data_IF_638590292014
#
_entry.id   IF_638590292014
#
_cell.length_a   1.000
_cell.length_b   1.000
_cell.length_c   1.000
_cell.angle_alpha   90.00
_cell.angle_beta   90.00
_cell.angle_gamma   90.00
#
_symmetry.space_group_name_H-M   'P 1'
#
loop_
_entity.id
_entity.type
_entity.pdbx_description
1 polymer ?
#
# COMPACT_ATOMS: atom_id res chain seq x y z
N UNK A 1 -7.25 -3.97 2.74
CA UNK A 1 -6.94 -2.89 1.84
C UNK A 1 -6.12 -1.65 2.43
N UNK A 2 -4.88 -1.21 2.31
CA UNK A 2 -4.43 -0.26 2.69
C UNK A 2 -4.48 0.95 1.48
N UNK A 3 -4.63 0.65 0.24
CA UNK A 3 -4.84 1.90 -0.89
C UNK A 3 -5.59 1.41 -1.48
N UNK A 4 -6.86 2.54 -1.96
CA UNK A 4 -7.36 2.22 -3.07
C UNK A 4 -7.05 3.80 -3.97
N UNK A 5 -6.47 3.37 -5.39
CA UNK A 5 -6.84 4.99 -6.12
C UNK A 5 -6.27 5.87 -5.65
N UNK A 6 -5.23 5.53 -4.83
CA UNK A 6 -4.01 6.75 -4.38
C UNK A 6 -4.75 7.11 -3.33
N UNK A 7 -5.86 6.34 -2.51
CA UNK A 7 -6.28 7.01 -1.30
C UNK A 7 -5.98 6.31 -0.09
N UNK A 8 -4.70 6.79 0.90
CA UNK A 8 -4.56 5.99 1.92
C UNK A 8 -5.51 5.48 3.14
N UNK A 9 -6.15 4.44 3.60
CA UNK A 9 -6.95 4.24 4.34
C UNK A 9 -6.25 3.61 5.66
N UNK A 10 -5.99 4.73 6.61
CA UNK A 10 -4.90 4.61 7.75
C UNK A 10 -6.13 4.38 8.94
N UNK A 11 -6.95 3.74 9.24
CA UNK A 11 -7.79 3.24 10.21
C UNK A 11 -7.39 1.95 9.83
N UNK A 12 -7.61 1.21 8.27
CA UNK A 12 -7.59 -0.18 8.16
C UNK A 12 -5.32 -0.43 8.36
N UNK A 13 -4.71 0.28 8.37
CA UNK A 13 -3.14 0.50 8.46
C UNK A 13 -3.01 0.41 9.81
N UNK A 14 -3.76 1.18 10.98
CA UNK A 14 -3.56 0.88 12.59
C UNK A 14 -3.95 -0.30 12.77
N UNK A 15 -5.42 -0.91 12.28
CA UNK A 15 -5.51 -2.29 12.81
C UNK A 15 -4.57 -3.42 12.12
N UNK A 16 -3.76 -3.17 11.25
CA UNK A 16 -2.62 -4.29 10.82
C UNK A 16 -1.38 -3.44 11.68
N UNK A 17 -1.16 -2.85 12.56
CA UNK A 17 -0.03 -2.28 13.00
C UNK A 17 1.09 -1.54 11.87
N UNK A 18 -0.01 -1.05 10.85
CA UNK A 18 1.06 -0.63 9.47
C UNK A 18 1.30 0.59 10.05
N UNK A 19 2.98 1.34 9.98
CA UNK A 19 3.30 2.77 9.95
C UNK A 19 3.51 3.11 8.40
N UNK A 20 3.27 4.53 8.36
CA UNK A 20 3.52 5.12 7.10
C UNK A 20 4.89 4.60 6.17
N UNK A 21 5.79 4.64 7.15
CA UNK A 21 7.21 3.68 6.87
C UNK A 21 7.36 2.94 6.32
N UNK A 22 6.43 1.45 6.80
CA UNK A 22 6.51 0.37 6.27
C UNK A 22 5.16 0.39 5.02
N UNK A 23 4.21 0.90 4.71
CA UNK A 23 3.69 1.34 3.61
C UNK A 23 4.79 1.82 2.76
N UNK A 24 5.46 2.66 2.69
CA UNK A 24 6.30 3.45 1.65
C UNK A 24 7.29 2.19 1.42
N UNK A 25 7.68 1.70 2.16
CA UNK A 25 8.60 0.47 1.64
C UNK A 25 8.28 -0.42 0.81
N UNK A 26 6.82 -1.04 1.47
CA UNK A 26 6.16 -1.94 0.84
C UNK A 26 5.84 -1.35 -0.64
N UNK A 27 5.59 -0.66 -0.83
CA UNK A 27 5.41 0.11 -2.63
C UNK A 27 6.31 0.57 -3.07
N UNK A 28 8.00 0.28 -2.58
CA UNK A 28 9.51 1.23 -3.42
C UNK A 28 9.65 -0.56 -3.73
N UNK A 29 9.40 -1.95 -2.54
CA UNK A 29 9.47 -3.29 -3.38
C UNK A 29 8.91 -3.83 -4.56
N UNK A 30 7.81 -3.02 -4.78
CA UNK A 30 6.57 -2.94 -5.81
C UNK A 30 7.04 -2.38 -7.39
N UNK A 31 8.22 -2.05 -6.77
CA UNK A 31 8.61 -0.69 -7.62
C UNK A 31 7.64 0.51 -8.10
N UNK A 32 6.72 0.57 -7.19
CA UNK A 32 5.89 2.31 -7.01
C UNK A 32 6.68 2.97 -5.94
N UNK A 33 6.59 4.29 -6.53
CA UNK A 33 7.08 5.47 -5.76
C UNK A 33 6.99 6.29 -4.75
N UNK A 34 5.18 6.61 -5.68
CA UNK A 34 4.18 7.69 -5.63
C UNK A 34 2.86 6.74 -4.92
N UNK A 35 2.29 7.07 -3.71
CA UNK A 35 1.19 6.75 -3.72
C UNK A 35 -0.32 7.10 -4.95
N UNK A 36 0.09 8.16 -5.47
CA UNK A 36 -0.95 8.48 -6.31
C UNK A 36 -0.99 7.72 -7.69
N UNK A 37 0.29 6.65 -7.28
CA UNK A 37 0.53 5.78 -8.70
C UNK A 37 -0.32 4.21 -8.15
N UNK A 38 -0.55 4.67 -7.24
CA UNK A 38 -1.30 2.72 -6.50
C UNK A 38 -2.89 3.16 -7.26
N UNK A 39 -3.59 2.27 -7.62
CA UNK A 39 -4.58 1.49 -7.76
C UNK A 39 -5.25 0.88 -6.82
N UNK A 40 -4.06 -0.25 -5.86
CA UNK A 40 -5.04 -1.49 -5.16
C UNK A 40 -3.14 -1.08 -4.28
N UNK A 41 -3.56 -1.49 -2.52
CA UNK A 41 -2.44 -1.95 -2.12
C UNK A 41 -3.15 -2.73 -1.09
N UNK A 42 -2.61 -3.46 -0.13
CA UNK A 42 -3.31 -4.18 0.26
C UNK A 42 -2.14 -5.13 1.14
N UNK A 43 -2.50 -5.78 2.54
CA UNK A 43 -1.91 -6.54 2.95
C UNK A 43 -2.30 -8.19 2.91
N UNK A 44 -1.44 -8.33 2.61
CA UNK A 44 -1.50 -10.61 2.68
C UNK A 44 -1.35 -11.00 4.02
N UNK A 45 -1.27 -12.40 4.00
CA UNK A 45 -1.20 -13.10 4.85
C UNK A 45 0.25 -13.63 5.83
N UNK A 46 1.09 -13.35 4.82
CA UNK A 46 2.26 -13.24 5.77
C UNK A 46 3.25 -11.89 6.07
N UNK A 47 2.37 -11.06 6.10
CA UNK A 47 2.97 -9.45 6.44
C UNK A 47 3.18 -8.82 4.98
N UNK A 48 3.27 -9.03 3.67
CA UNK A 48 3.51 -8.54 3.26
C UNK A 48 2.57 -7.65 2.07
N UNK A 49 3.15 -6.47 1.63
CA UNK A 49 2.37 -5.36 1.24
C UNK A 49 2.38 -6.26 -0.46
N UNK A 50 1.34 -6.21 -1.34
CA UNK A 50 1.30 -6.20 -2.68
C UNK A 50 0.45 -5.11 -3.40
N UNK A 51 0.76 -4.55 -3.98
CA UNK A 51 0.95 -3.57 -5.04
C UNK A 51 -0.07 -3.70 -6.88
N UNK A 52 -1.00 -3.36 -6.69
CA UNK A 52 -1.23 -2.92 -7.79
C UNK A 52 -1.29 -1.44 -8.16
N UNK A 53 -0.42 -1.21 -9.78
CA UNK A 53 -0.46 0.12 -9.85
C UNK A 53 -1.91 0.46 -11.10
N UNK A 54 -1.46 2.37 -10.89
CA UNK A 54 -2.66 2.44 -12.04
C UNK A 54 -2.48 2.04 -13.50
N UNK A 55 -2.94 1.78 -13.98
CA UNK A 55 -2.31 1.54 -15.59
C UNK A 55 -2.66 3.17 -16.42
N UNK A 56 -1.63 3.47 -16.77
CA UNK A 56 -1.32 4.27 -17.38
C UNK A 56 -2.65 5.13 -18.39
#
# INVERSE_FOLDING_TARGET
>A
MLIRDGKVFRKAMLRHGISEQDLMEGLRMEQVDKIGDVALATMERGGKISVVPKEG
#
